data_IF_725750007221
#
_entry.id   IF_725750007221
#
_cell.length_a   1.000
_cell.length_b   1.000
_cell.length_c   1.000
_cell.angle_alpha   90.00
_cell.angle_beta   90.00
_cell.angle_gamma   90.00
#
_symmetry.space_group_name_H-M   'P 1'
#
loop_
_entity.id
_entity.type
_entity.pdbx_description
1 polymer ?
2 non-polymer ?
3 water ?
#
# COMPACT_ATOMS: atom_id res chain seq x y z
N UNK A 1 -18.29 -22.97 5.12
CA UNK A 1 -19.28 -23.17 4.08
C UNK A 1 -19.28 -22.07 3.04
N UNK A 2 -20.45 -21.78 2.49
CA UNK A 2 -20.54 -20.79 1.43
C UNK A 2 -20.26 -19.39 1.99
N UNK A 3 -19.46 -18.59 1.30
CA UNK A 3 -19.00 -17.33 1.89
C UNK A 3 -20.02 -16.21 1.77
N UNK A 4 -20.04 -15.37 2.81
CA UNK A 4 -20.81 -14.13 2.78
C UNK A 4 -19.89 -13.03 2.29
N UNK A 5 -20.10 -12.45 1.11
CA UNK A 5 -19.17 -11.42 0.62
C UNK A 5 -19.14 -10.19 1.51
N UNK A 6 -20.24 -9.86 2.18
CA UNK A 6 -20.24 -8.70 3.06
C UNK A 6 -19.32 -8.91 4.25
N UNK A 7 -19.35 -10.11 4.83
CA UNK A 7 -18.42 -10.44 5.92
C UNK A 7 -16.99 -10.49 5.42
N UNK A 8 -16.78 -11.09 4.24
CA UNK A 8 -15.44 -11.14 3.68
C UNK A 8 -14.90 -9.73 3.42
N UNK A 9 -15.75 -8.84 2.93
CA UNK A 9 -15.31 -7.46 2.73
C UNK A 9 -15.07 -6.75 4.06
N UNK A 10 -15.97 -6.92 5.02
CA UNK A 10 -15.80 -6.32 6.33
C UNK A 10 -14.43 -6.65 6.92
N UNK A 11 -14.08 -7.94 6.96
CA UNK A 11 -12.81 -8.32 7.55
C UNK A 11 -11.64 -7.79 6.74
N UNK A 12 -11.79 -7.70 5.41
CA UNK A 12 -10.73 -7.14 4.59
C UNK A 12 -10.62 -5.63 4.79
N UNK A 13 -11.74 -4.93 4.93
CA UNK A 13 -11.69 -3.49 5.17
C UNK A 13 -11.09 -3.20 6.54
N UNK A 14 -11.47 -3.98 7.55
CA UNK A 14 -10.93 -3.76 8.89
C UNK A 14 -9.41 -3.91 8.90
N UNK A 15 -8.90 -4.93 8.22
CA UNK A 15 -7.45 -5.11 8.16
C UNK A 15 -6.79 -3.99 7.39
N UNK A 16 -7.44 -3.51 6.32
CA UNK A 16 -6.91 -2.39 5.56
C UNK A 16 -6.81 -1.13 6.43
N UNK A 17 -7.83 -0.89 7.26
CA UNK A 17 -7.81 0.28 8.13
C UNK A 17 -6.65 0.23 9.11
N UNK A 18 -6.34 -0.97 9.63
CA UNK A 18 -5.22 -1.10 10.55
C UNK A 18 -3.90 -0.77 9.86
N UNK A 19 -3.73 -1.24 8.62
CA UNK A 19 -2.54 -0.90 7.86
C UNK A 19 -2.50 0.58 7.53
N UNK A 20 -3.66 1.17 7.23
CA UNK A 20 -3.73 2.61 7.01
C UNK A 20 -3.26 3.37 8.24
N UNK A 21 -3.66 2.92 9.43
CA UNK A 21 -3.23 3.59 10.65
C UNK A 21 -1.73 3.46 10.85
N UNK A 22 -1.18 2.25 10.65
CA UNK A 22 0.26 2.07 10.76
C UNK A 22 1.02 2.99 9.80
N UNK A 23 0.54 3.08 8.56
CA UNK A 23 1.22 3.93 7.58
C UNK A 23 1.12 5.40 7.98
N UNK A 24 -0.06 5.83 8.43
CA UNK A 24 -0.24 7.21 8.86
C UNK A 24 0.71 7.56 10.00
N UNK A 25 0.87 6.65 10.97
CA UNK A 25 1.78 6.92 12.08
C UNK A 25 3.22 7.02 11.62
N UNK A 26 3.65 6.11 10.74
CA UNK A 26 5.04 6.10 10.31
C UNK A 26 5.36 7.33 9.46
N UNK A 27 4.43 7.73 8.59
CA UNK A 27 4.63 8.95 7.83
C UNK A 27 4.79 10.15 8.75
N UNK A 28 4.03 10.16 9.85
CA UNK A 28 4.13 11.26 10.81
C UNK A 28 5.46 11.22 11.56
N UNK A 29 5.94 10.02 11.92
CA UNK A 29 7.28 9.90 12.49
C UNK A 29 8.32 10.50 11.56
N UNK A 30 8.27 10.13 10.28
CA UNK A 30 9.25 10.64 9.32
C UNK A 30 9.14 12.15 9.16
N UNK A 31 7.91 12.65 9.03
CA UNK A 31 7.71 14.09 8.89
C UNK A 31 8.21 14.83 10.13
N UNK A 32 7.94 14.27 11.33
CA UNK A 32 8.42 14.89 12.55
C UNK A 32 9.94 14.94 12.61
N UNK A 33 10.61 13.92 12.07
CA UNK A 33 12.06 13.89 12.12
C UNK A 33 12.69 14.71 11.00
N UNK A 34 11.98 14.89 9.88
CA UNK A 34 12.48 15.65 8.74
C UNK A 34 11.41 16.63 8.29
N UNK A 35 11.11 17.65 9.11
CA UNK A 35 10.11 18.65 8.68
C UNK A 35 10.50 19.34 7.38
N UNK A 36 11.79 19.62 7.20
CA UNK A 36 12.34 20.12 5.93
C UNK A 36 11.59 21.39 5.55
N UNK A 37 11.07 21.51 4.32
CA UNK A 37 10.31 22.68 3.89
C UNK A 37 8.81 22.40 3.86
N UNK A 38 8.35 21.39 4.59
CA UNK A 38 6.93 21.08 4.66
C UNK A 38 6.56 19.78 3.98
N UNK A 39 6.65 19.75 2.65
CA UNK A 39 6.20 18.59 1.89
C UNK A 39 6.99 18.51 0.58
N UNK A 40 7.12 17.28 0.06
CA UNK A 40 7.80 17.02 -1.19
C UNK A 40 6.93 16.12 -2.05
N UNK A 41 7.25 16.08 -3.35
CA UNK A 41 6.45 15.35 -4.32
C UNK A 41 6.18 13.93 -3.84
N UNK A 42 4.89 13.58 -3.74
CA UNK A 42 4.53 12.17 -3.74
C UNK A 42 4.79 11.53 -5.10
N UNK A 43 4.93 12.36 -6.14
CA UNK A 43 5.38 11.93 -7.44
C UNK A 43 6.89 11.81 -7.52
N UNK A 44 7.59 11.92 -6.40
CA UNK A 44 9.04 11.78 -6.38
C UNK A 44 9.49 10.39 -6.78
N UNK A 45 8.57 9.45 -6.94
CA UNK A 45 8.87 8.10 -7.42
C UNK A 45 7.99 7.79 -8.62
N UNK A 46 8.53 7.78 -9.84
CA UNK A 46 7.72 7.36 -11.00
C UNK A 46 7.42 5.87 -11.01
N UNK A 47 8.01 5.09 -10.11
CA UNK A 47 7.82 3.65 -10.07
C UNK A 47 6.65 3.23 -9.19
N UNK A 48 6.06 4.15 -8.44
CA UNK A 48 4.96 3.81 -7.56
C UNK A 48 3.65 3.77 -8.33
N UNK A 49 2.65 3.07 -7.81
CA UNK A 49 1.34 3.05 -8.46
C UNK A 49 0.72 4.45 -8.47
N UNK A 50 -0.06 4.71 -9.51
CA UNK A 50 -0.89 5.91 -9.52
C UNK A 50 -2.09 5.72 -8.62
N UNK A 51 -2.60 6.81 -8.08
CA UNK A 51 -3.75 6.75 -7.19
C UNK A 51 -5.02 6.80 -8.05
N UNK A 52 -5.93 5.87 -7.78
CA UNK A 52 -7.18 5.73 -8.53
C UNK A 52 -8.29 6.40 -7.74
N UNK A 53 -8.71 7.59 -8.18
CA UNK A 53 -9.77 8.33 -7.52
C UNK A 53 -11.15 8.02 -8.08
N UNK A 54 -11.24 7.23 -9.16
CA UNK A 54 -12.50 7.05 -9.87
C UNK A 54 -13.34 6.00 -9.17
N UNK A 55 -14.14 6.44 -8.20
CA UNK A 55 -15.13 5.57 -7.59
C UNK A 55 -16.30 5.35 -8.54
N UNK A 56 -17.02 4.26 -8.33
CA UNK A 56 -18.15 3.91 -9.15
C UNK A 56 -17.80 3.31 -10.50
N UNK A 57 -16.54 3.37 -10.91
CA UNK A 57 -16.15 2.83 -12.21
C UNK A 57 -15.94 1.31 -12.13
N UNK A 58 -14.91 0.89 -11.42
CA UNK A 58 -14.56 -0.52 -11.35
C UNK A 58 -15.50 -1.28 -10.43
N UNK A 59 -15.65 -2.57 -10.71
CA UNK A 59 -16.42 -3.49 -9.88
C UNK A 59 -15.49 -4.15 -8.86
N UNK A 60 -16.06 -5.03 -8.03
CA UNK A 60 -15.26 -5.63 -6.96
C UNK A 60 -14.10 -6.45 -7.50
N UNK A 61 -14.27 -7.34 -8.48
CA UNK A 61 -13.10 -8.08 -8.98
C UNK A 61 -11.98 -7.16 -9.46
N UNK A 62 -12.33 -6.08 -10.15
CA UNK A 62 -11.29 -5.17 -10.64
C UNK A 62 -10.65 -4.37 -9.53
N UNK A 63 -11.45 -3.89 -8.57
CA UNK A 63 -10.90 -3.15 -7.44
C UNK A 63 -9.90 -4.02 -6.68
N UNK A 64 -10.27 -5.27 -6.42
CA UNK A 64 -9.38 -6.15 -5.66
C UNK A 64 -8.11 -6.46 -6.45
N UNK A 65 -8.25 -6.72 -7.75
CA UNK A 65 -7.08 -7.05 -8.56
C UNK A 65 -6.09 -5.89 -8.58
N UNK A 66 -6.59 -4.66 -8.72
CA UNK A 66 -5.67 -3.51 -8.77
C UNK A 66 -5.07 -3.23 -7.40
N UNK A 67 -5.84 -3.43 -6.33
CA UNK A 67 -5.30 -3.26 -4.99
C UNK A 67 -4.18 -4.26 -4.73
N UNK A 68 -4.37 -5.52 -5.13
CA UNK A 68 -3.31 -6.50 -4.97
C UNK A 68 -2.05 -6.06 -5.70
N UNK A 69 -2.20 -5.58 -6.94
CA UNK A 69 -1.03 -5.14 -7.70
C UNK A 69 -0.37 -3.94 -7.04
N UNK A 70 -1.17 -2.98 -6.57
CA UNK A 70 -0.62 -1.80 -5.91
C UNK A 70 0.14 -2.18 -4.64
N UNK A 71 -0.45 -3.05 -3.82
CA UNK A 71 0.17 -3.43 -2.55
C UNK A 71 1.49 -4.15 -2.79
N UNK A 72 1.53 -5.03 -3.80
CA UNK A 72 2.77 -5.71 -4.13
C UNK A 72 3.85 -4.71 -4.54
N UNK A 73 3.46 -3.66 -5.27
CA UNK A 73 4.43 -2.63 -5.62
C UNK A 73 4.93 -1.90 -4.39
N UNK A 74 4.01 -1.54 -3.49
CA UNK A 74 4.42 -0.87 -2.26
C UNK A 74 5.34 -1.77 -1.43
N UNK A 75 5.04 -3.06 -1.38
CA UNK A 75 5.91 -3.98 -0.64
C UNK A 75 7.31 -3.98 -1.25
N UNK A 76 7.40 -4.00 -2.58
CA UNK A 76 8.71 -3.93 -3.23
C UNK A 76 9.45 -2.65 -2.84
N UNK A 77 8.74 -1.52 -2.79
CA UNK A 77 9.40 -0.26 -2.46
C UNK A 77 9.81 -0.21 -0.99
N UNK A 78 8.98 -0.75 -0.11
CA UNK A 78 9.33 -0.77 1.31
C UNK A 78 10.56 -1.64 1.54
N UNK A 79 10.57 -2.83 0.93
CA UNK A 79 11.73 -3.71 1.02
C UNK A 79 12.98 -3.01 0.49
N UNK A 80 12.86 -2.36 -0.66
CA UNK A 80 13.96 -1.56 -1.19
C UNK A 80 14.37 -0.47 -0.21
N UNK A 81 13.39 0.20 0.38
CA UNK A 81 13.69 1.31 1.29
C UNK A 81 14.50 0.83 2.49
N UNK A 82 14.11 -0.30 3.08
CA UNK A 82 14.80 -0.80 4.25
C UNK A 82 16.24 -1.20 3.93
N UNK A 83 16.51 -1.54 2.67
CA UNK A 83 17.83 -2.03 2.30
C UNK A 83 18.80 -0.90 1.98
N UNK A 84 18.37 0.06 1.15
CA UNK A 84 19.26 1.11 0.66
C UNK A 84 18.84 2.50 1.13
N UNK A 85 18.03 2.59 2.18
CA UNK A 85 17.56 3.88 2.63
C UNK A 85 18.67 4.75 3.20
N UNK A 86 19.58 4.15 3.96
CA UNK A 86 20.69 4.87 4.57
C UNK A 86 20.50 5.00 6.07
N UNK A 87 21.52 5.58 6.71
CA UNK A 87 21.50 5.76 8.14
C UNK A 87 20.30 6.60 8.58
N UNK A 88 19.92 7.59 7.77
CA UNK A 88 18.83 8.48 8.15
C UNK A 88 17.54 7.73 8.46
N UNK A 89 17.32 6.59 7.80
CA UNK A 89 16.06 5.87 7.89
C UNK A 89 16.07 4.75 8.91
N UNK A 90 17.23 4.39 9.46
CA UNK A 90 17.30 3.22 10.34
C UNK A 90 16.61 3.45 11.69
N UNK A 91 16.30 4.70 12.04
CA UNK A 91 15.48 4.94 13.22
C UNK A 91 14.04 4.50 13.01
N UNK A 92 13.62 4.36 11.76
CA UNK A 92 12.30 3.86 11.42
C UNK A 92 12.29 2.38 11.08
N UNK A 93 13.45 1.71 11.12
CA UNK A 93 13.55 0.36 10.59
C UNK A 93 12.63 -0.64 11.29
N UNK A 94 12.49 -0.64 12.62
CA UNK A 94 11.54 -1.60 13.22
C UNK A 94 10.13 -1.40 12.71
N UNK A 95 9.63 -0.16 12.72
CA UNK A 95 8.28 0.10 12.24
C UNK A 95 8.14 -0.22 10.76
N UNK A 96 9.15 0.12 9.96
CA UNK A 96 9.10 -0.20 8.53
C UNK A 96 8.95 -1.70 8.33
N UNK A 97 9.74 -2.49 9.05
CA UNK A 97 9.69 -3.93 8.88
C UNK A 97 8.36 -4.52 9.31
N UNK A 98 7.78 -3.97 10.37
CA UNK A 98 6.45 -4.40 10.79
C UNK A 98 5.41 -4.00 9.75
N UNK A 99 5.55 -2.81 9.16
CA UNK A 99 4.64 -2.41 8.10
C UNK A 99 4.72 -3.37 6.92
N UNK A 100 5.93 -3.82 6.60
CA UNK A 100 6.09 -4.77 5.50
C UNK A 100 5.42 -6.10 5.81
N UNK A 101 5.53 -6.55 7.06
CA UNK A 101 4.90 -7.81 7.45
C UNK A 101 3.38 -7.70 7.38
N UNK A 102 2.82 -6.58 7.85
CA UNK A 102 1.38 -6.40 7.80
C UNK A 102 0.88 -6.18 6.38
N UNK A 103 1.71 -5.55 5.54
CA UNK A 103 1.40 -5.49 4.11
C UNK A 103 1.24 -6.89 3.53
N UNK A 104 2.15 -7.81 3.89
CA UNK A 104 2.03 -9.19 3.43
C UNK A 104 0.74 -9.82 3.93
N UNK A 105 0.38 -9.57 5.20
CA UNK A 105 -0.84 -10.13 5.76
C UNK A 105 -2.06 -9.69 4.95
N UNK A 106 -2.09 -8.42 4.56
CA UNK A 106 -3.22 -7.93 3.78
C UNK A 106 -3.25 -8.55 2.38
N UNK A 107 -2.08 -8.70 1.76
CA UNK A 107 -2.03 -9.37 0.47
C UNK A 107 -2.61 -10.77 0.57
N UNK A 108 -2.28 -11.49 1.63
CA UNK A 108 -2.78 -12.85 1.79
C UNK A 108 -4.29 -12.86 1.99
N UNK A 109 -4.80 -11.92 2.79
CA UNK A 109 -6.24 -11.84 2.99
C UNK A 109 -6.96 -11.56 1.67
N UNK A 110 -6.38 -10.69 0.84
CA UNK A 110 -6.97 -10.43 -0.48
C UNK A 110 -6.96 -11.68 -1.34
N UNK A 111 -5.84 -12.40 -1.37
CA UNK A 111 -5.79 -13.65 -2.11
C UNK A 111 -6.85 -14.62 -1.61
N UNK A 112 -7.02 -14.70 -0.28
CA UNK A 112 -8.02 -15.62 0.27
C UNK A 112 -9.42 -15.19 -0.11
N UNK A 113 -9.69 -13.89 -0.01
CA UNK A 113 -10.99 -13.35 -0.40
C UNK A 113 -11.33 -13.69 -1.85
N UNK A 114 -10.37 -13.50 -2.76
CA UNK A 114 -10.63 -13.81 -4.16
C UNK A 114 -10.85 -15.29 -4.38
N UNK A 115 -10.10 -16.14 -3.65
CA UNK A 115 -10.30 -17.57 -3.78
C UNK A 115 -11.67 -17.98 -3.23
N UNK A 116 -12.02 -17.47 -2.04
CA UNK A 116 -13.29 -17.85 -1.42
C UNK A 116 -14.48 -17.42 -2.27
N UNK A 117 -14.39 -16.28 -2.95
CA UNK A 117 -15.48 -15.78 -3.76
C UNK A 117 -15.41 -16.24 -5.21
N UNK A 118 -14.42 -17.06 -5.58
CA UNK A 118 -14.33 -17.64 -6.92
C UNK A 118 -14.11 -16.56 -7.98
N UNK A 119 -13.27 -15.58 -7.67
CA UNK A 119 -12.99 -14.53 -8.64
C UNK A 119 -11.75 -14.88 -9.46
N UNK A 120 -11.83 -14.89 -10.79
CA UNK A 120 -10.70 -15.36 -11.60
C UNK A 120 -9.38 -14.74 -11.17
N UNK A 121 -8.31 -15.54 -11.28
CA UNK A 121 -7.02 -15.14 -10.78
C UNK A 121 -6.52 -13.90 -11.52
N UNK A 122 -5.98 -12.91 -10.82
CA UNK A 122 -5.45 -11.72 -11.51
C UNK A 122 -4.34 -12.09 -12.47
N UNK A 123 -4.34 -11.55 -13.69
CA UNK A 123 -3.23 -11.80 -14.61
C UNK A 123 -1.94 -11.22 -14.07
N UNK A 124 -0.87 -12.01 -13.99
CA UNK A 124 0.38 -11.51 -13.39
C UNK A 124 1.04 -10.49 -14.31
N UNK A 125 1.16 -9.26 -13.82
CA UNK A 125 1.90 -8.24 -14.56
C UNK A 125 3.39 -8.56 -14.50
N UNK A 126 4.11 -8.46 -15.62
CA UNK A 126 5.52 -8.89 -15.65
C UNK A 126 6.33 -8.15 -14.59
N UNK A 127 7.46 -8.71 -14.18
CA UNK A 127 8.21 -8.13 -13.05
C UNK A 127 9.02 -6.91 -13.48
N UNK A 128 8.89 -5.83 -12.71
CA UNK A 128 9.72 -4.66 -12.94
C UNK A 128 11.15 -4.94 -12.51
N UNK A 129 12.15 -4.33 -13.15
CA UNK A 129 13.54 -4.54 -12.74
C UNK A 129 13.77 -4.08 -11.31
N UNK A 130 14.90 -4.43 -10.72
CA UNK A 130 15.19 -3.97 -9.35
C UNK A 130 15.25 -2.45 -9.26
N UNK A 131 14.84 -1.94 -8.11
CA UNK A 131 14.92 -0.50 -7.84
C UNK A 131 16.37 -0.11 -7.58
N UNK A 132 16.85 0.90 -8.33
CA UNK A 132 18.21 1.36 -8.16
C UNK A 132 18.36 2.06 -6.81
N UNK A 133 19.57 2.10 -6.25
CA UNK A 133 19.77 2.76 -4.97
C UNK A 133 19.52 4.25 -5.09
N UNK A 134 19.09 4.91 -4.02
CA UNK A 134 18.93 6.37 -4.08
C UNK A 134 20.26 7.05 -4.36
N UNK A 135 20.19 8.13 -5.14
CA UNK A 135 21.42 8.86 -5.48
C UNK A 135 21.98 9.65 -4.31
N UNK A 136 21.25 9.77 -3.20
CA UNK A 136 21.74 10.51 -2.05
C UNK A 136 20.89 10.13 -0.84
N UNK A 137 21.42 10.45 0.35
CA UNK A 137 20.66 10.24 1.57
C UNK A 137 19.36 11.04 1.55
N UNK A 138 19.43 12.28 1.04
CA UNK A 138 18.22 13.07 0.88
C UNK A 138 17.25 12.40 -0.09
N UNK A 139 17.77 11.86 -1.19
CA UNK A 139 16.91 11.13 -2.12
C UNK A 139 16.18 9.98 -1.45
N UNK A 140 16.86 9.28 -0.54
CA UNK A 140 16.21 8.20 0.17
C UNK A 140 15.09 8.69 1.07
N UNK A 141 15.28 9.84 1.72
CA UNK A 141 14.24 10.42 2.55
C UNK A 141 13.07 10.85 1.69
N UNK A 142 13.34 11.52 0.57
CA UNK A 142 12.27 11.89 -0.35
C UNK A 142 11.51 10.65 -0.84
N UNK A 143 12.23 9.57 -1.09
CA UNK A 143 11.57 8.32 -1.50
C UNK A 143 10.67 7.81 -0.38
N UNK A 144 11.13 7.90 0.86
CA UNK A 144 10.34 7.39 1.99
C UNK A 144 9.04 8.18 2.13
N UNK A 145 9.12 9.51 2.01
CA UNK A 145 7.90 10.31 2.06
C UNK A 145 6.94 9.93 0.93
N UNK A 146 7.46 9.68 -0.26
CA UNK A 146 6.60 9.32 -1.39
C UNK A 146 5.98 7.94 -1.20
N UNK A 147 6.76 6.98 -0.71
CA UNK A 147 6.24 5.63 -0.53
C UNK A 147 5.15 5.60 0.54
N UNK A 148 5.44 6.19 1.70
CA UNK A 148 4.47 6.17 2.78
C UNK A 148 3.26 7.03 2.46
N UNK A 149 3.48 8.18 1.83
CA UNK A 149 2.35 9.02 1.46
C UNK A 149 1.45 8.38 0.42
N UNK A 150 2.05 7.68 -0.55
CA UNK A 150 1.25 7.02 -1.58
C UNK A 150 0.51 5.82 -1.05
N UNK A 151 1.18 5.00 -0.23
CA UNK A 151 0.50 3.87 0.39
C UNK A 151 -0.72 4.34 1.18
N UNK A 152 -0.55 5.39 1.99
CA UNK A 152 -1.67 5.93 2.76
C UNK A 152 -2.86 6.24 1.86
N UNK A 153 -2.61 6.96 0.76
CA UNK A 153 -3.70 7.30 -0.16
C UNK A 153 -4.30 6.07 -0.81
N UNK A 154 -3.45 5.13 -1.24
CA UNK A 154 -3.97 3.89 -1.83
C UNK A 154 -4.90 3.19 -0.85
N UNK A 155 -4.46 3.04 0.40
CA UNK A 155 -5.29 2.35 1.39
C UNK A 155 -6.54 3.16 1.70
N UNK A 156 -6.43 4.48 1.82
CA UNK A 156 -7.59 5.30 2.10
C UNK A 156 -8.64 5.17 1.01
N UNK A 157 -8.22 5.18 -0.26
CA UNK A 157 -9.20 5.08 -1.34
C UNK A 157 -9.70 3.67 -1.54
N UNK A 158 -8.91 2.67 -1.11
CA UNK A 158 -9.41 1.30 -1.15
C UNK A 158 -10.52 1.09 -0.11
N UNK A 159 -10.31 1.60 1.11
CA UNK A 159 -11.36 1.51 2.12
C UNK A 159 -12.64 2.18 1.60
N UNK A 160 -12.50 3.38 1.04
CA UNK A 160 -13.67 4.10 0.53
C UNK A 160 -14.37 3.30 -0.56
N UNK A 161 -13.61 2.78 -1.52
CA UNK A 161 -14.22 2.05 -2.62
C UNK A 161 -14.85 0.74 -2.18
N UNK A 162 -14.21 0.04 -1.24
CA UNK A 162 -14.76 -1.23 -0.78
C UNK A 162 -16.02 -1.03 0.07
N UNK A 163 -16.07 0.05 0.85
CA UNK A 163 -17.26 0.29 1.65
C UNK A 163 -18.44 0.74 0.80
N UNK A 164 -18.19 1.59 -0.19
CA UNK A 164 -19.28 2.00 -1.07
C UNK A 164 -19.74 0.83 -1.93
N UNK A 165 -18.83 -0.10 -2.25
CA UNK A 165 -19.22 -1.28 -3.02
C UNK A 165 -20.01 -2.25 -2.16
N UNK A 166 -19.65 -2.37 -0.88
CA UNK A 166 -20.41 -3.25 0.01
C UNK A 166 -21.82 -2.72 0.24
N UNK A 167 -21.99 -1.39 0.20
CA UNK A 167 -23.31 -0.80 0.38
C UNK A 167 -24.32 -1.33 -0.63
N UNK A 168 -23.86 -1.85 -1.76
CA UNK A 168 -24.74 -2.32 -2.82
C UNK A 168 -24.90 -3.84 -2.85
N UNK A 169 -24.14 -4.56 -2.03
CA UNK A 169 -24.31 -6.01 -1.95
C UNK A 169 -25.50 -6.35 -1.07
#
# INVERSE_FOLDING_TARGET
GSPDPRAELDSTVLLTRSLLADTRQLAAQLRDKFPADGDHNLDSLPTLPAIDYALGALQLPGVLTRLRADLLSYLRHVQWLRRAGGSSLKTLEPELGTLQARLDRLLRRLQLLMSRLALPQPPPDPPAPPLAPPSSAAGGIRAAHAILGGLHLTLDWAVRGLLLLKTRL
#
